data_IF_260835182805
#
_entry.id   IF_260835182805
#
_cell.length_a   1.000
_cell.length_b   1.000
_cell.length_c   1.000
_cell.angle_alpha   90.00
_cell.angle_beta   90.00
_cell.angle_gamma   90.00
#
_symmetry.space_group_name_H-M   'P 1'
#
loop_
_entity.id
_entity.type
_entity.pdbx_description
1 polymer ?
#
# COMPACT_ATOMS: atom_id res chain seq x y z
N UNK A 1 25.82 -17.06 -37.58
CA UNK A 1 24.82 -17.07 -36.90
C UNK A 1 23.67 -16.14 -37.34
N UNK A 2 22.70 -16.92 -38.45
CA UNK A 2 21.42 -16.27 -38.64
C UNK A 2 20.75 -15.84 -37.72
N UNK A 3 20.18 -14.64 -38.44
CA UNK A 3 19.16 -13.91 -37.61
C UNK A 3 17.88 -15.09 -36.75
N UNK A 4 17.53 -16.12 -37.51
CA UNK A 4 16.50 -16.92 -36.84
C UNK A 4 17.29 -17.58 -35.55
N UNK A 5 18.65 -17.92 -35.39
CA UNK A 5 18.99 -18.15 -34.47
C UNK A 5 19.21 -17.43 -33.01
N UNK A 6 19.71 -16.38 -33.01
CA UNK A 6 19.67 -15.31 -32.21
C UNK A 6 17.88 -15.08 -31.35
N UNK A 7 17.00 -15.20 -32.37
CA UNK A 7 15.51 -15.27 -32.06
C UNK A 7 14.79 -16.22 -31.36
N UNK A 8 15.90 -17.30 -31.70
CA UNK A 8 15.25 -18.83 -31.10
C UNK A 8 16.00 -18.78 -29.40
N UNK A 9 17.46 -18.11 -29.67
CA UNK A 9 17.85 -18.12 -28.42
C UNK A 9 17.63 -17.02 -27.83
N UNK A 10 16.99 -16.23 -28.05
CA UNK A 10 16.17 -15.30 -27.31
C UNK A 10 14.91 -15.65 -26.79
N UNK A 11 13.93 -16.12 -27.47
CA UNK A 11 13.31 -16.91 -27.16
C UNK A 11 13.07 -17.92 -25.90
N UNK A 12 14.48 -18.47 -26.46
CA UNK A 12 14.43 -19.86 -25.29
C UNK A 12 15.11 -18.94 -23.98
N UNK A 13 16.19 -18.06 -24.07
CA UNK A 13 16.64 -17.81 -22.52
C UNK A 13 15.17 -16.49 -21.79
N UNK A 14 13.93 -16.05 -22.73
CA UNK A 14 13.08 -15.38 -22.43
C UNK A 14 12.05 -16.47 -21.52
N UNK A 15 11.82 -17.57 -22.29
CA UNK A 15 11.35 -18.83 -21.97
C UNK A 15 12.09 -19.27 -20.38
N UNK A 16 13.12 -19.50 -20.35
CA UNK A 16 13.93 -19.89 -19.07
C UNK A 16 13.90 -19.19 -17.92
N UNK A 17 13.62 -17.72 -18.53
CA UNK A 17 13.48 -16.34 -17.23
C UNK A 17 11.90 -16.66 -16.47
N UNK A 18 11.32 -16.71 -17.57
CA UNK A 18 9.29 -17.14 -17.63
C UNK A 18 9.45 -18.03 -16.06
N UNK A 19 10.38 -19.16 -16.30
CA UNK A 19 10.46 -20.11 -15.25
C UNK A 19 10.64 -19.77 -14.15
N UNK A 20 11.97 -19.06 -13.90
CA UNK A 20 12.52 -19.25 -12.90
C UNK A 20 12.22 -18.03 -11.89
N UNK A 21 11.07 -17.30 -12.07
CA UNK A 21 10.41 -16.17 -10.84
C UNK A 21 8.99 -16.30 -11.13
N UNK A 22 8.32 -16.71 -10.03
CA UNK A 22 6.98 -15.91 -10.11
C UNK A 22 7.24 -14.94 -9.83
N UNK A 23 7.25 -13.48 -11.12
CA UNK A 23 6.94 -12.13 -11.24
C UNK A 23 8.88 -11.69 -11.69
N UNK A 24 9.03 -12.24 -12.57
CA UNK A 24 10.07 -11.52 -13.71
C UNK A 24 9.33 -10.79 -14.76
N UNK A 25 9.28 -9.44 -13.91
CA UNK A 25 8.19 -8.15 -14.14
C UNK A 25 8.81 -7.54 -15.95
N UNK A 26 8.28 -7.05 -16.98
CA UNK A 26 8.85 -6.35 -17.94
C UNK A 26 9.02 -5.15 -17.63
N UNK A 27 10.18 -5.00 -17.13
CA UNK A 27 10.85 -3.83 -16.62
C UNK A 27 11.15 -2.89 -17.59
N UNK A 28 11.12 -2.74 -18.81
CA UNK A 28 10.92 -1.99 -19.64
C UNK A 28 10.31 -0.76 -20.21
N UNK A 29 9.10 -0.71 -19.53
CA UNK A 29 7.60 -0.11 -19.70
C UNK A 29 7.23 0.42 -18.54
N UNK A 30 7.37 1.51 -16.94
CA UNK A 30 7.16 1.96 -16.60
C UNK A 30 5.92 3.20 -17.07
N UNK A 31 4.73 3.34 -16.83
CA UNK A 31 3.66 3.95 -17.25
C UNK A 31 3.03 5.16 -16.22
N UNK A 32 3.63 4.69 -14.98
CA UNK A 32 4.34 6.09 -14.12
C UNK A 32 4.71 7.22 -14.52
N UNK A 33 4.81 8.24 -14.67
CA UNK A 33 5.29 9.45 -14.63
C UNK A 33 5.89 9.61 -13.26
N UNK A 34 5.56 10.15 -12.22
CA UNK A 34 6.00 10.36 -11.22
C UNK A 34 5.41 9.56 -9.68
N UNK A 35 6.36 9.17 -8.83
CA UNK A 35 6.30 9.16 -7.28
C UNK A 35 5.92 10.16 -6.30
N UNK A 36 5.06 9.74 -5.81
CA UNK A 36 4.74 10.75 -4.62
C UNK A 36 4.82 10.26 -3.29
N UNK A 37 4.97 10.60 -1.96
CA UNK A 37 4.39 9.52 -0.84
C UNK A 37 4.11 10.48 -0.33
N UNK A 38 2.68 10.22 0.77
CA UNK A 38 2.73 10.86 2.07
C UNK A 38 2.17 10.13 3.05
N UNK A 39 2.21 10.79 4.42
CA UNK A 39 1.58 9.78 5.37
C UNK A 39 0.08 10.09 5.69
N UNK A 40 -0.44 9.93 6.85
CA UNK A 40 -1.78 9.94 7.14
C UNK A 40 -2.56 11.23 7.00
N UNK A 41 -3.69 10.87 6.40
CA UNK A 41 -4.53 11.79 5.98
C UNK A 41 -5.67 12.18 6.77
N UNK A 42 -6.32 10.94 7.13
CA UNK A 42 -7.75 10.80 7.97
C UNK A 42 -8.79 11.42 7.24
N UNK A 43 -8.69 11.21 5.91
CA UNK A 43 -10.11 11.78 4.93
C UNK A 43 -10.14 13.10 5.08
N UNK A 44 -9.02 14.10 5.40
CA UNK A 44 -8.59 15.34 4.95
C UNK A 44 -8.15 15.49 3.90
N UNK A 45 -8.75 15.45 2.42
CA UNK A 45 -8.40 15.73 0.62
C UNK A 45 -8.05 17.90 0.64
N UNK A 46 -8.53 18.09 1.48
CA UNK A 46 -8.94 19.69 0.73
C UNK A 46 -7.46 20.30 0.34
N UNK A 47 -5.76 19.60 0.70
CA UNK A 47 -5.08 19.56 0.28
C UNK A 47 -4.88 19.29 -1.08
N UNK A 48 -5.74 18.48 -1.39
CA UNK A 48 -5.40 17.45 -2.96
C UNK A 48 -5.10 18.30 -4.14
N UNK A 49 -6.28 18.93 -4.05
CA UNK A 49 -6.32 19.80 -5.47
C UNK A 49 -5.68 20.76 -5.92
N UNK A 50 -5.18 21.42 -4.68
CA UNK A 50 -4.21 22.32 -4.98
C UNK A 50 -2.71 21.57 -5.12
N UNK A 51 -2.86 20.88 -4.67
CA UNK A 51 -1.29 19.52 -5.08
C UNK A 51 -1.41 18.91 -6.68
N UNK A 52 -2.54 18.85 -6.88
CA UNK A 52 -2.44 18.35 -8.26
C UNK A 52 -2.24 19.46 -9.18
N UNK A 53 -2.94 20.75 -8.87
CA UNK A 53 -2.63 22.24 -9.73
C UNK A 53 -1.07 22.58 -10.00
N UNK A 54 -0.64 22.28 -8.34
CA UNK A 54 0.72 23.16 -8.31
C UNK A 54 1.54 22.18 -8.83
N UNK A 55 1.32 20.71 -9.48
CA UNK A 55 2.32 19.55 -9.93
C UNK A 55 1.86 19.31 -11.00
N UNK A 56 0.63 19.96 -11.30
CA UNK A 56 0.36 19.55 -12.86
C UNK A 56 0.26 17.83 -13.43
N UNK A 57 -0.27 16.98 -12.41
CA UNK A 57 -0.36 16.31 -11.84
C UNK A 57 -1.41 15.41 -13.09
N UNK A 58 -1.11 13.98 -13.49
CA UNK A 58 -1.88 12.93 -14.41
C UNK A 58 -2.19 12.46 -13.48
N UNK A 59 -3.51 11.23 -13.79
CA UNK A 59 -3.85 10.00 -13.90
C UNK A 59 -2.08 8.84 -13.86
N UNK A 60 -1.56 9.25 -14.63
CA UNK A 60 0.30 8.08 -14.94
C UNK A 60 0.76 9.08 -13.37
N UNK A 61 0.34 9.60 -12.24
CA UNK A 61 1.23 9.92 -11.49
C UNK A 61 0.54 9.36 -10.35
N UNK A 62 1.70 8.99 -9.56
CA UNK A 62 1.45 7.97 -8.56
C UNK A 62 1.26 8.25 -6.84
N UNK A 63 0.84 8.57 -6.10
CA UNK A 63 0.74 9.17 -4.63
C UNK A 63 0.62 8.09 -3.57
N UNK A 64 1.43 6.71 -3.02
CA UNK A 64 1.04 6.55 -2.00
C UNK A 64 0.75 7.26 -1.00
N UNK A 65 0.26 6.55 -0.01
CA UNK A 65 -0.45 7.32 1.35
C UNK A 65 -0.12 5.73 1.93
N UNK A 66 0.66 6.57 2.93
CA UNK A 66 1.23 5.74 4.04
C UNK A 66 0.32 5.52 5.08
N UNK A 67 -0.67 4.78 4.87
CA UNK A 67 -1.43 4.37 6.09
C UNK A 67 -2.72 5.22 6.37
N UNK A 68 -3.65 5.41 7.02
CA UNK A 68 -4.70 5.99 7.72
C UNK A 68 -5.72 7.09 6.65
N UNK A 69 -5.64 6.79 5.39
CA UNK A 69 -6.79 7.56 4.32
C UNK A 69 -7.83 8.06 4.64
N UNK A 70 -8.62 7.50 5.54
CA UNK A 70 -10.07 7.64 5.67
C UNK A 70 -11.21 7.05 5.04
N UNK A 71 -10.35 6.00 3.84
CA UNK A 71 -11.18 5.98 2.55
C UNK A 71 -11.96 4.68 2.96
N UNK A 72 -11.11 3.61 3.73
CA UNK A 72 -11.93 2.72 4.42
C UNK A 72 -12.04 2.69 5.76
N UNK A 73 -12.56 3.96 6.32
CA UNK A 73 -12.59 3.89 8.44
C UNK A 73 -14.04 4.15 8.53
N UNK A 74 -15.31 4.72 7.07
CA UNK A 74 -16.94 4.78 7.80
C UNK A 74 -17.66 3.50 7.36
N UNK A 75 -16.88 2.50 6.70
CA UNK A 75 -17.57 1.00 6.31
C UNK A 75 -18.19 1.74 5.11
N UNK A 76 -18.28 0.46 4.00
CA UNK A 76 -18.81 0.56 2.85
C UNK A 76 -19.89 1.07 2.81
N UNK A 77 -20.32 2.05 1.43
CA UNK A 77 -21.76 3.02 1.39
C UNK A 77 -21.96 3.89 2.30
N UNK A 78 -21.52 4.47 3.06
CA UNK A 78 -21.61 5.36 4.18
C UNK A 78 -21.29 6.34 3.35
N UNK A 79 -22.35 7.08 3.46
CA UNK A 79 -21.79 8.77 2.94
C UNK A 79 -20.70 9.87 3.00
N UNK A 80 -20.28 9.40 4.00
CA UNK A 80 -18.71 9.94 4.26
C UNK A 80 -17.69 9.54 3.52
N UNK A 81 -17.76 7.98 3.68
CA UNK A 81 -16.71 7.26 3.09
C UNK A 81 -16.78 7.39 1.40
N UNK A 82 -18.02 7.78 0.53
CA UNK A 82 -18.51 8.34 -1.14
C UNK A 82 -18.07 9.36 -0.99
N UNK A 83 -18.38 10.57 0.02
CA UNK A 83 -17.95 11.95 -0.39
C UNK A 83 -16.80 11.82 -0.38
N UNK A 84 -15.39 11.03 0.34
CA UNK A 84 -14.36 11.18 0.27
C UNK A 84 -13.60 10.35 -1.33
N UNK A 85 -14.47 8.98 -1.32
CA UNK A 85 -13.80 8.66 -2.55
C UNK A 85 -14.44 9.62 -3.70
N UNK A 86 -15.57 10.38 -3.92
CA UNK A 86 -15.64 11.15 -5.07
C UNK A 86 -14.82 12.41 -5.08
N UNK A 87 -14.39 12.81 -4.23
CA UNK A 87 -13.09 13.81 -4.05
C UNK A 87 -11.83 13.83 -4.67
N UNK A 88 -11.33 12.10 -4.06
CA UNK A 88 -10.10 11.54 -4.58
C UNK A 88 -10.27 11.46 -6.25
N UNK A 89 -11.52 10.70 -6.66
CA UNK A 89 -11.61 10.03 -7.99
C UNK A 89 -11.52 11.67 -8.70
N UNK A 90 -11.82 12.64 -8.48
CA UNK A 90 -12.06 13.54 -8.95
C UNK A 90 -10.74 14.17 -9.34
N UNK A 91 -9.84 14.27 -8.49
CA UNK A 91 -8.54 14.74 -9.07
C UNK A 91 -7.15 14.20 -9.82
N UNK A 92 -6.97 14.45 -10.36
CA UNK A 92 -6.15 14.02 -11.54
C UNK A 92 -4.78 13.23 -11.24
N UNK A 93 -4.86 12.48 -10.64
CA UNK A 93 -3.88 11.28 -9.43
C UNK A 93 -4.25 9.86 -9.65
N UNK A 94 -3.51 9.30 -9.08
CA UNK A 94 -4.01 8.01 -9.10
C UNK A 94 -3.34 7.58 -7.40
N UNK A 95 -4.14 7.29 -6.67
CA UNK A 95 -3.90 6.80 -5.34
C UNK A 95 -3.21 5.50 -5.02
N UNK A 96 -2.15 5.48 -4.40
CA UNK A 96 -1.83 4.17 -4.17
C UNK A 96 -1.85 4.25 -1.86
N UNK A 97 -2.89 3.37 -1.83
CA UNK A 97 -3.28 3.81 -0.05
C UNK A 97 -2.83 2.18 0.54
N UNK A 98 -1.99 2.44 1.26
CA UNK A 98 -1.20 1.37 1.88
C UNK A 98 -2.42 1.46 3.28
N UNK A 99 -2.89 0.14 3.57
CA UNK A 99 -3.20 0.09 4.93
C UNK A 99 -3.04 0.62 6.32
N UNK A 100 -3.64 1.81 7.47
CA UNK A 100 -3.41 2.33 8.08
C UNK A 100 -3.98 1.17 9.33
N UNK A 101 -4.13 1.54 10.71
CA UNK A 101 -4.76 0.76 11.60
C UNK A 101 -5.87 1.68 11.79
N UNK A 102 -6.40 2.53 11.48
CA UNK A 102 -7.81 3.05 10.88
C UNK A 102 -8.55 2.26 9.90
N UNK A 103 -7.91 2.19 9.31
CA UNK A 103 -8.22 1.54 8.10
C UNK A 103 -8.89 -0.39 7.72
N UNK A 104 -10.24 0.11 7.41
CA UNK A 104 -10.93 -1.51 6.89
C UNK A 104 -10.04 -2.14 6.15
N UNK A 105 -9.94 -3.74 6.23
CA UNK A 105 -9.55 -4.03 5.19
C UNK A 105 -10.25 -4.04 3.74
N UNK A 106 -9.60 -4.07 2.39
CA UNK A 106 -10.29 -3.84 1.43
C UNK A 106 -11.48 -5.31 0.88
N UNK A 107 -10.64 -6.42 1.08
CA UNK A 107 -11.38 -8.06 1.30
C UNK A 107 -12.69 -7.75 2.05
N UNK A 108 -12.60 -7.15 3.17
CA UNK A 108 -14.05 -7.33 4.24
C UNK A 108 -14.48 -6.15 3.75
N UNK A 109 -14.38 -5.28 2.48
CA UNK A 109 -15.24 -4.51 1.73
C UNK A 109 -15.68 -5.34 0.49
N UNK A 110 -15.86 -6.44 0.37
CA UNK A 110 -15.50 -7.08 -0.86
C UNK A 110 -14.84 -7.01 -2.11
N UNK A 111 -13.76 -6.15 -1.74
CA UNK A 111 -12.99 -6.36 -3.49
C UNK A 111 -12.07 -7.44 -3.28
N UNK A 112 -11.31 -7.49 -4.34
CA UNK A 112 -10.87 -8.73 -4.91
C UNK A 112 -9.35 -8.10 -5.31
N UNK A 113 -8.11 -8.78 -4.71
CA UNK A 113 -6.87 -8.48 -5.39
C UNK A 113 -6.49 -8.67 -6.92
N UNK A 114 -6.46 -7.69 -7.59
CA UNK A 114 -6.48 -8.00 -9.32
C UNK A 114 -4.94 -7.31 -9.51
N UNK A 115 -4.23 -7.24 -10.81
CA UNK A 115 -3.44 -6.96 -11.36
C UNK A 115 -3.60 -5.77 -12.11
N UNK A 116 -3.05 -4.73 -11.62
CA UNK A 116 -3.26 -3.31 -12.27
C UNK A 116 -2.02 -3.16 -13.00
N UNK A 117 -1.95 -2.72 -14.21
CA UNK A 117 -0.82 -2.55 -15.07
C UNK A 117 -0.42 -1.00 -15.10
N UNK A 118 -1.29 0.36 -13.73
CA UNK A 118 -0.63 1.16 -14.15
C UNK A 118 0.93 1.02 -12.49
N UNK A 119 0.96 0.24 -11.79
CA UNK A 119 1.38 -0.06 -10.79
C UNK A 119 2.31 -1.05 -10.77
N UNK A 120 1.95 -1.94 -11.94
CA UNK A 120 2.80 -3.26 -11.98
C UNK A 120 2.80 -4.20 -10.87
N UNK A 121 1.33 -4.57 -10.36
CA UNK A 121 1.29 -5.16 -8.83
C UNK A 121 -0.35 -5.45 -8.09
N UNK A 122 -0.22 -6.39 -7.65
CA UNK A 122 -2.03 -6.14 -7.31
C UNK A 122 -2.50 -5.62 -6.50
N UNK A 123 -3.59 -5.06 -6.58
CA UNK A 123 -4.26 -4.03 -5.71
C UNK A 123 -5.58 -4.59 -5.70
N UNK A 124 -6.14 -3.73 -4.97
CA UNK A 124 -7.78 -3.96 -4.60
C UNK A 124 -8.32 -2.33 -4.63
N UNK A 125 -9.32 -2.58 -5.54
CA UNK A 125 -10.27 -0.97 -6.30
C UNK A 125 -11.81 -1.57 -6.56
N UNK A 126 -12.18 -0.28 -6.31
CA UNK A 126 -13.26 -0.43 -6.41
C UNK A 126 -14.09 -0.10 -8.08
N UNK A 127 -14.53 -0.65 -9.09
CA UNK A 127 -15.02 0.05 -10.58
C UNK A 127 -15.36 1.78 -10.49
N UNK A 128 -15.95 1.73 -9.64
CA UNK A 128 -16.52 3.17 -9.89
C UNK A 128 -15.40 4.14 -9.33
N UNK A 129 -14.46 3.57 -8.48
CA UNK A 129 -13.12 4.62 -8.68
C UNK A 129 -11.60 3.69 -8.97
N UNK A 130 -11.51 4.07 -10.08
CA UNK A 130 -10.74 3.31 -10.62
C UNK A 130 -9.17 3.98 -10.38
N UNK A 131 -9.27 5.26 -10.31
CA UNK A 131 -7.45 5.95 -9.55
C UNK A 131 -7.31 5.73 -8.41
N UNK A 132 -8.48 5.43 -6.95
CA UNK A 132 -8.01 5.00 -6.17
C UNK A 132 -7.59 3.05 -5.51
N UNK A 133 -6.80 3.17 -5.28
CA UNK A 133 -5.97 1.85 -5.70
C UNK A 133 -5.28 1.82 -4.05
N UNK A 134 -6.00 0.23 -3.42
CA UNK A 134 -5.89 0.07 -1.75
C UNK A 134 -4.64 -1.45 -2.42
N UNK A 135 -3.17 -0.79 -1.66
CA UNK A 135 -2.53 -2.35 -1.36
C UNK A 135 -2.47 -3.45 -0.90
N UNK A 136 -2.21 -4.06 -1.25
CA UNK A 136 -1.72 -5.56 -1.12
C UNK A 136 -0.65 -5.64 0.13
N UNK A 137 -1.58 -6.12 1.56
CA UNK A 137 0.43 -6.47 2.22
C UNK A 137 0.74 -7.60 2.03
N UNK A 138 2.24 -7.34 1.63
CA UNK A 138 3.37 -7.79 0.86
C UNK A 138 2.93 -7.72 -0.36
N UNK A 139 2.89 -6.98 -1.11
CA UNK A 139 2.62 -6.94 -2.51
C UNK A 139 3.15 -5.97 -2.95
N UNK A 140 4.40 -6.64 -4.29
CA UNK A 140 5.39 -5.59 -4.68
C UNK A 140 4.94 -4.96 -6.23
N UNK A 141 5.02 -3.64 -6.01
CA UNK A 141 4.73 -2.66 -7.44
C UNK A 141 6.07 -2.37 -8.01
N UNK A 142 6.24 -2.21 -9.41
CA UNK A 142 6.88 -1.44 -9.78
C UNK A 142 7.00 -0.02 -10.66
N UNK A 143 7.23 0.77 -10.23
CA UNK A 143 6.45 2.37 -10.62
C UNK A 143 8.40 2.97 -10.80
N UNK A 144 8.39 3.87 -11.97
CA UNK A 144 9.49 4.64 -12.17
C UNK A 144 10.67 3.54 -12.26
N UNK A 145 10.78 2.65 -12.30
CA UNK A 145 11.64 1.37 -12.64
C UNK A 145 12.47 1.09 -11.26
N UNK A 146 11.65 1.24 -10.21
CA UNK A 146 11.49 0.67 -8.58
C UNK A 146 10.61 -0.18 -8.26
N UNK A 147 11.01 -0.84 -7.46
CA UNK A 147 10.51 -1.57 -6.33
C UNK A 147 9.78 -0.97 -5.26
N UNK A 148 8.30 -1.12 -4.72
CA UNK A 148 7.45 -0.95 -3.29
C UNK A 148 7.19 -1.79 -3.10
N UNK A 149 7.79 -2.69 -1.91
CA UNK A 149 6.95 -3.61 -1.22
C UNK A 149 5.92 -2.66 -0.26
N UNK A 150 4.88 -3.17 0.13
CA UNK A 150 3.73 -2.29 0.90
C UNK A 150 4.00 -3.74 2.07
N UNK A 151 3.12 -3.29 3.17
CA UNK A 151 3.01 -3.64 4.09
C UNK A 151 2.46 -2.93 5.16
N UNK A 152 0.87 -2.67 5.34
CA UNK A 152 0.04 -1.99 6.19
C UNK A 152 0.10 -2.91 7.32
N UNK A 153 -0.85 -2.07 8.30
CA UNK A 153 -1.18 -2.13 9.55
C UNK A 153 -0.30 -2.08 10.63
N UNK A 154 -0.95 -1.45 12.03
CA UNK A 154 -0.21 -1.22 13.02
C UNK A 154 -1.33 -1.59 13.91
N UNK A 155 -0.82 -1.12 15.58
CA UNK A 155 -1.28 -1.78 16.73
C UNK A 155 -2.45 -0.02 17.06
N UNK A 156 -3.80 0.14 17.32
CA UNK A 156 -4.30 1.17 17.77
C UNK A 156 -4.15 1.49 19.35
N UNK A 157 -2.93 2.29 19.83
CA UNK A 157 -2.62 2.74 20.52
C UNK A 157 -4.06 3.13 21.79
N UNK A 158 -5.04 3.91 21.27
CA UNK A 158 -5.98 4.35 21.01
C UNK A 158 -7.10 3.53 21.84
N UNK A 159 -6.95 2.09 20.52
CA UNK A 159 -8.12 0.84 21.03
C UNK A 159 -9.08 0.94 22.21
N UNK A 160 -8.66 0.52 23.16
CA UNK A 160 -9.65 0.66 24.41
C UNK A 160 -10.25 1.99 24.74
N UNK A 161 -9.85 3.34 24.56
CA UNK A 161 -10.78 4.27 24.24
C UNK A 161 -11.79 4.15 23.25
N UNK A 162 -11.32 4.05 22.36
CA UNK A 162 -12.34 3.66 21.31
C UNK A 162 -12.97 2.87 21.42
N UNK A 163 -13.44 1.68 21.89
CA UNK A 163 -14.19 0.54 22.13
C UNK A 163 -15.43 0.99 23.03
N UNK A 164 -14.23 1.64 24.35
CA UNK A 164 -15.62 2.55 25.12
C UNK A 164 -15.92 3.49 25.02
N UNK A 165 -16.25 4.51 23.90
CA UNK A 165 -16.61 5.33 23.12
C UNK A 165 -17.92 4.97 22.24
N UNK A 166 -17.60 3.26 21.87
CA UNK A 166 -18.22 3.04 20.60
C UNK A 166 -17.94 3.23 19.21
N UNK A 167 -16.46 3.85 18.72
CA UNK A 167 -15.80 4.14 18.08
C UNK A 167 -15.35 2.75 16.88
N UNK A 168 -15.26 3.16 15.48
CA UNK A 168 -14.70 2.05 15.19
C UNK A 168 -13.53 2.01 15.47
N UNK A 169 -13.28 0.62 15.58
CA UNK A 169 -12.24 -0.31 15.10
C UNK A 169 -11.88 -1.72 15.13
N UNK A 170 -11.23 -1.74 14.19
CA UNK A 170 -11.11 -2.82 13.16
C UNK A 170 -10.23 -4.19 14.09
N UNK A 171 -10.62 -5.60 14.29
CA UNK A 171 -10.00 -6.24 15.06
C UNK A 171 -8.62 -6.94 14.18
N UNK A 172 -8.75 -7.22 13.22
CA UNK A 172 -7.53 -7.25 12.24
C UNK A 172 -6.63 -6.06 12.10
N UNK A 173 -6.37 -5.08 12.08
CA UNK A 173 -6.00 -4.08 12.31
C UNK A 173 -3.88 -4.41 11.75
N UNK A 174 -4.08 -5.26 12.99
CA UNK A 174 -2.54 -6.08 12.48
C UNK A 174 -2.22 -7.37 11.70
N UNK A 175 -1.36 -7.03 11.34
CA UNK A 175 -1.41 -8.93 10.01
C UNK A 175 -0.90 -10.06 11.24
N UNK A 176 -1.42 -10.51 10.65
CA UNK A 176 -1.47 -12.08 11.77
C UNK A 176 0.01 -12.86 11.44
N UNK A 177 0.39 -13.83 12.33
CA UNK A 177 1.89 -14.55 12.06
C UNK A 177 1.63 -15.61 10.70
N UNK A 178 0.53 -15.35 10.51
CA UNK A 178 0.79 -16.84 9.09
C UNK A 178 1.00 -15.57 8.22
N UNK A 179 0.41 -14.61 8.38
CA UNK A 179 0.25 -13.27 6.84
C UNK A 179 1.97 -12.93 7.37
N UNK A 180 2.88 -12.37 8.55
CA UNK A 180 3.87 -11.86 8.15
C UNK A 180 5.21 -12.90 8.14
N UNK A 181 4.56 -14.70 8.30
CA UNK A 181 5.35 -15.83 8.28
C UNK A 181 5.18 -15.67 6.04
N UNK A 182 4.30 -15.60 5.63
CA UNK A 182 4.01 -15.56 4.59
C UNK A 182 4.87 -14.20 3.69
N UNK A 183 5.09 -13.32 4.08
CA UNK A 183 5.35 -12.02 3.54
C UNK A 183 7.15 -12.55 3.70
N UNK A 184 7.20 -13.10 4.93
CA UNK A 184 8.80 -13.22 4.64
C UNK A 184 9.47 -14.18 3.70
N UNK A 185 8.80 -15.39 3.54
CA UNK A 185 9.10 -16.08 2.75
C UNK A 185 9.21 -15.79 1.24
N UNK A 186 7.42 -15.25 0.89
CA UNK A 186 7.69 -14.48 -0.41
C UNK A 186 8.80 -13.30 -0.94
N UNK A 187 9.44 -13.23 0.13
CA UNK A 187 10.34 -11.86 -0.25
C UNK A 187 11.38 -12.23 0.43
N UNK A 188 11.90 -13.33 1.39
CA UNK A 188 13.40 -13.61 1.51
C UNK A 188 14.53 -13.83 0.54
N UNK A 189 15.40 -12.80 0.83
CA UNK A 189 16.54 -12.90 -0.34
C UNK A 189 16.42 -11.51 -1.13
N UNK A 190 15.34 -11.59 -1.75
CA UNK A 190 14.61 -10.20 -2.77
C UNK A 190 15.47 -9.23 -2.16
N UNK A 191 15.61 -8.38 -2.68
CA UNK A 191 16.27 -6.87 -3.09
C UNK A 191 14.64 -5.83 -3.63
N UNK A 192 14.76 -4.97 -2.41
CA UNK A 192 13.70 -3.64 -2.75
C UNK A 192 14.45 -2.30 -2.43
N UNK A 193 13.68 -1.69 -3.40
CA UNK A 193 14.37 -0.09 -3.71
C UNK A 193 13.80 0.41 -2.14
N UNK A 194 12.39 0.20 -2.14
CA UNK A 194 12.05 1.01 -1.09
C UNK A 194 10.77 -0.14 -0.35
N UNK A 195 10.79 0.10 1.13
CA UNK A 195 9.56 -1.02 1.84
C UNK A 195 8.60 0.29 2.46
N UNK A 196 7.75 0.52 1.96
CA UNK A 196 6.47 1.78 2.69
C UNK A 196 5.41 0.92 3.60
N UNK A 197 5.66 1.07 4.79
CA UNK A 197 4.66 0.44 5.69
C UNK A 197 4.07 2.15 6.34
N UNK A 198 3.05 1.65 7.42
CA UNK A 198 2.14 2.63 8.29
C UNK A 198 2.84 2.65 9.53
N UNK A 199 3.62 1.92 10.11
CA UNK A 199 4.40 1.96 11.79
C UNK A 199 5.54 1.75 11.04
N UNK A 200 6.64 2.05 11.81
CA UNK A 200 7.89 2.06 12.07
C UNK A 200 8.43 0.01 12.13
N UNK A 201 9.62 0.35 12.10
CA UNK A 201 10.34 -0.75 12.33
C UNK A 201 11.41 0.00 13.66
N UNK A 202 11.14 -1.49 15.02
CA UNK A 202 11.56 -1.16 16.34
C UNK A 202 12.39 -0.36 16.81
N UNK A 203 13.51 -0.48 16.13
CA UNK A 203 14.28 0.49 15.93
C UNK A 203 14.93 1.60 15.61
N UNK A 204 13.48 2.16 14.71
CA UNK A 204 13.42 3.08 14.39
C UNK A 204 12.30 3.86 14.74
N UNK A 205 11.87 3.87 15.85
CA UNK A 205 10.19 4.23 16.42
C UNK A 205 10.52 5.62 16.98
N UNK A 206 10.25 6.73 16.63
CA UNK A 206 10.17 7.99 16.81
C UNK A 206 9.51 8.17 18.46
N UNK A 207 10.49 7.41 19.39
CA UNK A 207 9.96 7.36 20.63
C UNK A 207 9.90 8.75 21.11
N UNK A 208 10.54 10.00 20.91
CA UNK A 208 10.34 11.46 20.81
C UNK A 208 9.26 11.83 20.95
N UNK A 209 8.38 11.26 20.22
CA UNK A 209 7.30 11.79 19.56
C UNK A 209 5.94 11.23 20.35
N UNK A 210 6.11 10.41 21.07
CA UNK A 210 5.20 9.34 21.80
C UNK A 210 4.56 10.52 22.31
N UNK A 211 2.85 10.17 22.73
CA UNK A 211 2.07 10.82 23.62
C UNK A 211 2.57 10.40 25.44
N UNK A 212 2.96 11.95 25.95
CA UNK A 212 2.82 11.44 27.29
C UNK A 212 1.81 11.07 27.74
N UNK A 213 2.02 9.68 28.75
CA UNK A 213 0.77 9.35 29.80
C UNK A 213 0.24 8.13 29.24
N UNK A 214 0.56 7.28 27.80
CA UNK A 214 0.29 6.06 27.56
C UNK A 214 1.07 5.22 27.90
N UNK A 215 0.77 3.95 28.62
CA UNK A 215 1.68 3.29 29.04
C UNK A 215 2.25 2.35 27.95
N UNK A 216 3.49 2.25 27.90
CA UNK A 216 3.99 1.21 26.23
C UNK A 216 4.20 0.53 26.73
N UNK A 217 4.14 -0.43 27.79
CA UNK A 217 4.25 -1.44 28.44
C UNK A 217 3.01 -2.13 27.86
N UNK A 218 1.62 -1.81 27.56
CA UNK A 218 0.95 -2.26 27.22
C UNK A 218 -0.05 -2.37 25.55
N UNK A 219 1.05 -1.80 24.94
CA UNK A 219 1.28 -1.20 23.65
C UNK A 219 1.93 -2.80 22.32
N UNK A 220 0.92 -2.81 21.92
CA UNK A 220 1.48 -4.30 20.96
C UNK A 220 2.83 -4.16 20.23
N UNK A 221 4.10 -4.22 19.95
CA UNK A 221 5.01 -4.31 18.90
C UNK A 221 5.44 -5.47 18.59
N UNK A 222 4.13 -6.24 17.67
CA UNK A 222 4.54 -7.57 16.95
C UNK A 222 4.78 -6.48 15.47
N UNK A 223 4.18 -5.80 15.07
CA UNK A 223 4.53 -5.05 13.89
C UNK A 223 5.76 -4.53 13.61
N UNK A 224 6.29 -3.68 14.63
CA UNK A 224 7.58 -3.17 14.63
C UNK A 224 8.30 -4.33 14.71
N UNK A 225 8.43 -5.20 15.71
CA UNK A 225 9.09 -6.61 15.34
C UNK A 225 9.21 -7.23 14.11
N UNK A 226 8.19 -6.95 13.62
CA UNK A 226 8.26 -8.13 12.21
C UNK A 226 8.50 -7.17 11.31
N UNK A 227 8.68 -5.96 11.61
CA UNK A 227 9.37 -4.71 10.47
C UNK A 227 10.63 -4.89 10.45
N UNK A 228 11.12 -5.33 11.78
CA UNK A 228 12.29 -4.74 12.06
C UNK A 228 13.30 -6.26 11.34
N UNK A 229 12.36 -7.38 10.74
CA UNK A 229 13.36 -8.73 10.34
C UNK A 229 14.06 -8.63 8.89
#
# INVERSE_FOLDING_TARGET
>A
MTATTIKEMLHDLQSELDQKSPGCLDYSISKVNRVYIRGDVHGNFDWLKDFCERENTTTNDVMILAGDSGLLFYGKGKTREKLLKDICHQAPITLLVVRGNHDNRPINEGMTLRWNDLVQGNCYWEDEYPNILYAGDGEMYWMRYKSFLTIGGAYSVDKFYRLHMHWTWYPDEELTDEEMRKILNDWSGCETDYIITHTAPLDHEPTWLFMQGIDQTVISKRMEKFLQR
#
